data_IF_276453864302
#
_entry.id   IF_276453864302
#
_cell.length_a   1.000
_cell.length_b   1.000
_cell.length_c   1.000
_cell.angle_alpha   90.00
_cell.angle_beta   90.00
_cell.angle_gamma   90.00
#
_symmetry.space_group_name_H-M   'P 1'
#
loop_
_entity.id
_entity.type
_entity.pdbx_description
1 polymer ?
#
# COMPACT_ATOMS: atom_id res chain seq x y z
N UNK A 1 -13.54 -10.60 28.14
CA UNK A 1 -12.83 -10.93 27.23
C UNK A 1 -14.29 -10.83 26.14
N UNK A 2 -13.81 -10.18 25.22
CA UNK A 2 -14.63 -9.08 24.09
C UNK A 2 -15.38 -10.04 23.41
N UNK A 3 -16.92 -10.82 23.79
CA UNK A 3 -17.59 -11.06 22.66
C UNK A 3 -18.24 -10.31 21.91
N UNK A 4 -17.68 -9.65 20.79
CA UNK A 4 -17.95 -8.67 20.20
C UNK A 4 -17.13 -8.32 19.03
N UNK A 5 -18.19 -7.33 18.04
CA UNK A 5 -17.69 -6.93 17.08
C UNK A 5 -17.38 -5.72 16.93
N UNK A 6 -16.72 -4.52 16.74
CA UNK A 6 -16.22 -3.35 16.90
C UNK A 6 -16.46 -2.61 15.91
N UNK A 7 -16.63 -0.98 15.45
CA UNK A 7 -16.51 -0.34 14.32
C UNK A 7 -15.00 0.83 14.48
N UNK A 8 -14.13 0.89 13.66
CA UNK A 8 -13.58 2.02 13.50
C UNK A 8 -14.19 3.12 12.66
N UNK A 9 -13.55 4.01 12.90
CA UNK A 9 -13.85 5.10 11.96
C UNK A 9 -11.59 5.58 11.51
N UNK A 10 -11.66 5.43 10.28
CA UNK A 10 -10.65 5.82 9.47
C UNK A 10 -10.38 7.14 9.34
N UNK A 11 -9.60 7.90 9.54
CA UNK A 11 -8.77 9.40 9.13
C UNK A 11 -7.34 9.54 8.08
N UNK A 12 -7.06 10.26 7.77
CA UNK A 12 -5.72 10.65 7.47
C UNK A 12 -4.85 10.85 8.28
N UNK A 13 -3.89 9.94 8.56
CA UNK A 13 -2.77 10.91 9.53
C UNK A 13 -1.51 10.77 8.94
N UNK A 14 -0.74 11.95 8.34
CA UNK A 14 0.07 11.52 7.60
C UNK A 14 0.53 10.65 6.35
N UNK A 15 1.32 10.30 6.13
CA UNK A 15 1.48 9.31 5.46
C UNK A 15 0.47 7.90 5.76
N UNK A 16 -0.15 7.63 6.78
CA UNK A 16 -0.64 6.44 7.45
C UNK A 16 -2.41 7.14 7.52
N UNK A 17 -2.98 6.04 8.22
CA UNK A 17 -3.94 6.24 8.77
C UNK A 17 -3.97 6.01 10.54
N UNK A 18 -5.14 6.86 11.57
CA UNK A 18 -5.59 6.80 12.59
C UNK A 18 -7.11 5.86 12.36
N UNK A 19 -7.44 5.36 13.37
CA UNK A 19 -8.44 4.59 13.53
C UNK A 19 -9.01 4.60 15.01
N UNK A 20 -10.57 5.14 15.09
CA UNK A 20 -11.16 5.43 15.71
C UNK A 20 -12.01 4.61 16.58
N UNK A 21 -12.30 4.03 17.40
CA UNK A 21 -12.47 2.90 18.32
C UNK A 21 -13.94 4.28 18.05
N UNK A 22 -15.09 3.28 17.31
CA UNK A 22 -16.66 3.84 17.26
C UNK A 22 -17.41 2.87 18.71
N UNK A 23 -16.98 2.10 19.38
CA UNK A 23 -17.81 1.49 20.17
C UNK A 23 -18.40 0.02 19.21
N UNK A 24 -19.33 -0.97 20.42
CA UNK A 24 -19.24 -2.05 19.41
C UNK A 24 -20.45 -1.92 18.69
N UNK A 25 -20.31 -2.38 17.63
CA UNK A 25 -21.45 -2.65 17.00
C UNK A 25 -22.76 -3.77 17.01
N UNK A 26 -21.83 -5.16 17.70
CA UNK A 26 -22.68 -6.16 18.26
C UNK A 26 -21.71 -6.61 19.80
N UNK A 27 -22.85 -6.67 20.31
CA UNK A 27 -22.00 -7.86 21.35
C UNK A 27 -23.41 -8.67 22.08
N UNK A 28 -22.29 -9.81 22.68
CA UNK A 28 -23.25 -11.03 23.05
C UNK A 28 -22.88 -11.01 24.28
N UNK A 29 -23.75 -11.82 25.47
CA UNK A 29 -22.96 -11.82 26.59
C UNK A 29 -22.62 -13.48 26.58
N UNK A 30 -23.06 -14.06 25.39
CA UNK A 30 -22.59 -15.73 25.21
C UNK A 30 -21.09 -15.81 25.32
N UNK A 31 -20.54 -16.76 25.83
CA UNK A 31 -19.37 -17.22 25.43
C UNK A 31 -18.74 -17.98 24.43
N UNK A 32 -19.84 -18.72 23.80
CA UNK A 32 -19.74 -18.80 22.68
C UNK A 32 -19.18 -18.20 20.83
N UNK A 33 -20.00 -16.96 20.97
CA UNK A 33 -20.18 -15.48 20.83
C UNK A 33 -18.37 -15.16 19.97
N UNK A 34 -17.95 -15.60 19.04
CA UNK A 34 -16.57 -15.82 18.34
C UNK A 34 -16.41 -15.36 16.96
N UNK A 35 -16.99 -13.90 16.81
CA UNK A 35 -16.84 -13.15 15.72
C UNK A 35 -15.23 -13.16 15.46
N UNK A 36 -14.89 -14.22 14.04
CA UNK A 36 -13.35 -13.96 13.21
C UNK A 36 -13.49 -13.35 12.28
N UNK A 37 -14.53 -12.65 11.14
CA UNK A 37 -14.43 -11.76 10.10
C UNK A 37 -15.58 -11.47 9.60
N UNK A 38 -15.46 -10.19 9.26
CA UNK A 38 -16.49 -9.59 8.58
C UNK A 38 -16.29 -9.30 7.45
N UNK A 39 -17.47 -9.21 6.44
CA UNK A 39 -17.37 -8.89 5.09
C UNK A 39 -18.68 -8.47 4.82
N UNK A 40 -18.70 -7.23 3.99
CA UNK A 40 -19.82 -6.88 2.81
C UNK A 40 -19.97 -8.05 1.74
N UNK A 41 -21.49 -8.66 1.53
CA UNK A 41 -21.63 -9.60 1.02
C UNK A 41 -22.20 -8.65 0.02
N UNK A 42 -22.87 -9.25 -1.31
CA UNK A 42 -23.43 -9.40 -2.91
C UNK A 42 -24.51 -8.69 -3.11
N UNK A 43 -25.41 -8.45 -2.00
CA UNK A 43 -27.01 -7.93 -1.58
C UNK A 43 -26.42 -6.53 -0.39
N UNK A 44 -25.18 -6.10 -0.10
CA UNK A 44 -25.50 -4.89 0.70
C UNK A 44 -25.62 -5.21 2.13
N UNK A 45 -25.26 -6.33 2.76
CA UNK A 45 -25.54 -6.88 4.13
C UNK A 45 -23.84 -7.08 4.50
N UNK A 46 -24.04 -7.02 5.95
CA UNK A 46 -23.15 -7.15 6.50
C UNK A 46 -22.87 -8.93 7.09
N UNK A 47 -21.83 -9.72 6.79
CA UNK A 47 -21.57 -10.91 7.18
C UNK A 47 -20.12 -11.37 7.68
N UNK A 48 -20.84 -11.91 8.74
CA UNK A 48 -20.03 -12.13 9.81
C UNK A 48 -19.59 -13.86 10.20
N UNK A 49 -18.36 -14.28 10.18
CA UNK A 49 -18.31 -15.76 10.28
C UNK A 49 -17.86 -15.77 12.10
N UNK A 50 -18.57 -16.52 12.65
CA UNK A 50 -18.64 -16.97 14.28
C UNK A 50 -18.13 -18.35 14.33
N UNK A 51 -16.63 -18.40 14.58
CA UNK A 51 -16.28 -19.90 15.04
C UNK A 51 -17.17 -20.20 16.32
N UNK A 52 -18.02 -19.48 16.61
CA UNK A 52 -18.73 -20.21 17.69
C UNK A 52 -18.22 -20.92 18.76
N UNK A 53 -17.19 -21.03 19.04
CA UNK A 53 -16.55 -22.11 20.06
C UNK A 53 -16.44 -21.41 21.75
N UNK A 54 -16.61 -21.65 22.61
CA UNK A 54 -16.57 -21.18 23.96
C UNK A 54 -15.04 -21.37 24.15
N UNK A 55 -14.27 -21.87 23.80
CA UNK A 55 -12.48 -22.35 24.40
C UNK A 55 -12.33 -21.94 22.93
N UNK A 56 -10.93 -20.83 23.16
CA UNK A 56 -10.04 -20.04 22.30
C UNK A 56 -8.27 -20.09 22.48
N UNK A 57 -8.12 -21.23 23.35
CA UNK A 57 -6.66 -20.88 24.09
C UNK A 57 -5.97 -22.00 23.31
N UNK A 58 -4.86 -21.94 23.54
CA UNK A 58 -3.60 -22.86 22.78
C UNK A 58 -3.16 -23.97 24.07
N UNK A 59 -3.69 -24.12 25.05
CA UNK A 59 -2.63 -24.95 26.04
C UNK A 59 -3.34 -24.79 27.64
N UNK A 60 -4.05 -23.90 27.54
CA UNK A 60 -5.15 -23.87 29.65
C UNK A 60 -6.03 -24.85 29.28
N UNK A 61 -6.32 -25.44 27.93
CA UNK A 61 -7.95 -26.28 28.62
C UNK A 61 -7.44 -27.70 26.91
N UNK A 62 -7.42 -28.58 27.06
CA UNK A 62 -6.81 -29.81 27.14
C UNK A 62 -7.93 -29.85 25.23
N UNK A 63 -6.67 -30.08 24.60
CA UNK A 63 -7.43 -30.28 22.71
C UNK A 63 -8.22 -31.25 22.44
N UNK A 64 -8.72 -31.81 23.28
CA UNK A 64 -9.43 -32.76 23.41
C UNK A 64 -11.13 -32.54 23.73
N UNK A 65 -10.67 -31.58 24.75
CA UNK A 65 -11.87 -30.98 25.52
C UNK A 65 -13.55 -31.21 24.85
N UNK A 66 -14.18 -31.90 25.00
CA UNK A 66 -15.77 -31.83 24.49
C UNK A 66 -16.38 -31.07 23.99
N UNK A 67 -16.22 -29.60 25.01
CA UNK A 67 -16.72 -28.95 24.72
C UNK A 67 -16.37 -27.65 23.15
N UNK A 68 -15.08 -28.10 22.88
CA UNK A 68 -14.84 -27.86 21.14
C UNK A 68 -15.58 -28.23 20.54
N UNK A 69 -16.40 -27.43 20.11
CA UNK A 69 -16.63 -27.58 18.87
C UNK A 69 -16.13 -27.54 17.47
N UNK A 70 -15.74 -28.76 16.51
CA UNK A 70 -14.75 -28.86 15.75
C UNK A 70 -15.66 -29.07 14.27
N UNK A 71 -16.49 -28.92 14.63
CA UNK A 71 -17.89 -29.16 13.01
C UNK A 71 -18.55 -28.26 12.86
N UNK A 72 -18.96 -27.39 13.44
CA UNK A 72 -19.79 -26.40 13.46
C UNK A 72 -19.54 -24.53 13.52
N UNK A 73 -20.08 -23.83 12.99
CA UNK A 73 -20.21 -22.59 12.70
C UNK A 73 -20.91 -22.21 12.58
N UNK A 74 -21.79 -20.51 12.83
CA UNK A 74 -22.18 -19.81 12.08
C UNK A 74 -21.86 -18.16 11.15
N UNK A 75 -23.19 -18.44 10.38
CA UNK A 75 -23.04 -17.07 9.64
C UNK A 75 -24.31 -16.50 9.87
N UNK A 76 -23.68 -15.10 10.15
CA UNK A 76 -24.80 -14.37 10.89
C UNK A 76 -24.69 -13.12 9.46
N UNK A 77 -26.11 -13.16 8.85
CA UNK A 77 -26.51 -11.99 8.00
C UNK A 77 -27.14 -10.65 8.65
N UNK A 78 -26.40 -9.79 8.69
CA UNK A 78 -27.02 -8.10 9.33
C UNK A 78 -27.51 -7.47 8.13
N UNK A 79 -28.40 -6.68 8.52
CA UNK A 79 -29.11 -5.92 7.37
C UNK A 79 -30.00 -5.02 8.27
N UNK A 80 -30.29 -3.92 7.55
CA UNK A 80 -31.21 -2.47 8.30
C UNK A 80 -32.85 -3.30 8.26
N UNK A 81 -33.75 -3.38 9.58
CA UNK A 81 -35.09 -3.73 9.22
C UNK A 81 -35.83 -2.97 8.07
N UNK A 82 -36.74 -3.18 7.03
CA UNK A 82 -37.30 -2.90 5.31
C UNK A 82 -35.98 -2.01 5.00
N UNK A 83 -35.28 -2.34 4.75
CA UNK A 83 -34.14 -2.24 3.53
C UNK A 83 -34.18 -3.42 2.61
N UNK A 84 -34.54 -3.10 1.25
CA UNK A 84 -34.65 -4.19 0.16
C UNK A 84 -33.09 -4.54 -0.02
N UNK A 85 -33.16 -5.84 0.30
CA UNK A 85 -31.55 -6.16 -0.17
C UNK A 85 -31.37 -5.87 -2.07
N UNK A 86 -30.14 -5.79 -2.38
CA UNK A 86 -29.48 -5.02 -3.55
C UNK A 86 -29.87 -6.33 -4.23
N UNK A 87 -30.12 -6.46 -5.65
CA UNK A 87 -30.53 -7.50 -6.53
C UNK A 87 -28.78 -8.39 -6.65
N UNK A 88 -28.76 -9.01 -6.30
CA UNK A 88 -27.92 -10.25 -7.17
C UNK A 88 -27.04 -9.97 -8.52
N UNK A 89 -26.06 -9.09 -8.66
CA UNK A 89 -25.68 -9.15 -10.07
C UNK A 89 -25.02 -9.88 -10.52
N UNK A 90 -25.03 -10.69 -11.49
CA UNK A 90 -23.88 -11.46 -12.26
C UNK A 90 -22.81 -10.94 -12.99
N UNK A 91 -22.05 -10.62 -12.43
CA UNK A 91 -20.77 -9.31 -12.99
C UNK A 91 -19.89 -10.29 -14.48
N UNK A 92 -20.12 -12.07 -13.94
CA UNK A 92 -19.47 -12.87 -15.08
C UNK A 92 -20.24 -12.38 -16.64
N UNK A 93 -21.00 -12.04 -16.82
CA UNK A 93 -22.02 -11.84 -17.83
C UNK A 93 -22.01 -10.41 -17.92
N UNK A 94 -21.55 -9.57 -17.72
CA UNK A 94 -21.88 -7.86 -17.58
C UNK A 94 -20.83 -7.84 -19.03
N UNK A 95 -20.77 -7.08 -19.54
CA UNK A 95 -20.19 -6.41 -20.72
C UNK A 95 -19.47 -5.31 -20.11
N UNK A 96 -17.83 -5.21 -20.75
CA UNK A 96 -16.42 -4.44 -20.27
C UNK A 96 -17.42 -3.37 -19.72
N UNK A 97 -17.69 -2.48 -20.23
CA UNK A 97 -18.03 -0.90 -19.96
C UNK A 97 -18.88 -0.74 -18.22
N UNK A 98 -20.31 -2.01 -18.51
CA UNK A 98 -20.74 -1.83 -17.33
C UNK A 98 -19.77 -2.30 -16.21
N UNK A 99 -19.08 -3.43 -16.27
CA UNK A 99 -17.99 -3.81 -15.29
C UNK A 99 -17.21 -2.55 -14.70
N UNK A 100 -16.34 -1.63 -15.95
CA UNK A 100 -15.52 -0.21 -15.66
C UNK A 100 -16.44 0.46 -14.52
N UNK A 101 -17.96 0.84 -14.79
CA UNK A 101 -19.05 1.38 -14.28
C UNK A 101 -19.12 1.23 -12.97
N UNK A 102 -19.03 0.05 -12.39
CA UNK A 102 -19.09 -0.70 -11.37
C UNK A 102 -17.94 -0.30 -10.26
N UNK A 103 -16.45 0.01 -10.94
CA UNK A 103 -15.64 0.14 -10.25
C UNK A 103 -15.54 1.86 -9.67
N UNK A 104 -16.46 2.60 -10.27
CA UNK A 104 -16.99 3.66 -9.37
C UNK A 104 -18.39 3.77 -8.92
N UNK A 105 -18.89 2.91 -8.21
CA UNK A 105 -19.83 2.65 -7.16
C UNK A 105 -19.57 2.85 -6.11
N UNK A 106 -20.31 2.82 -4.70
CA UNK A 106 -19.79 2.48 -3.55
C UNK A 106 -19.68 1.11 -2.90
N UNK A 107 -20.43 0.16 -3.84
CA UNK A 107 -20.32 -0.97 -3.38
C UNK A 107 -18.72 -2.09 -3.34
N UNK A 108 -18.16 -2.09 -2.19
CA UNK A 108 -17.40 -2.81 -2.05
C UNK A 108 -17.07 -3.99 -2.83
N UNK A 109 -17.92 -4.93 -2.22
CA UNK A 109 -18.12 -5.67 -3.14
C UNK A 109 -17.74 -6.29 -4.67
N UNK A 110 -18.81 -5.59 -5.27
CA UNK A 110 -19.32 -5.19 -6.24
C UNK A 110 -17.97 -4.91 -7.26
N UNK A 111 -17.42 -3.53 -6.45
CA UNK A 111 -15.92 -3.12 -7.07
C UNK A 111 -14.98 -4.36 -7.07
N UNK A 112 -14.69 -4.92 -5.95
CA UNK A 112 -13.58 -5.72 -5.89
C UNK A 112 -13.92 -7.14 -6.96
N UNK A 113 -15.29 -7.38 -7.10
CA UNK A 113 -15.21 -8.64 -7.90
C UNK A 113 -15.39 -8.27 -9.41
N UNK A 114 -15.58 -6.96 -10.01
CA UNK A 114 -15.61 -6.08 -10.83
C UNK A 114 -13.79 -6.23 -11.67
N UNK A 115 -13.40 -5.59 -10.72
CA UNK A 115 -11.63 -6.15 -11.16
C UNK A 115 -11.15 -7.26 -11.20
N UNK A 116 -11.75 -8.37 -10.25
CA UNK A 116 -11.63 -9.66 -10.68
C UNK A 116 -12.14 -10.25 -11.91
N UNK A 117 -13.34 -9.86 -12.39
CA UNK A 117 -13.42 -10.76 -13.80
C UNK A 117 -12.78 -9.66 -14.74
N UNK A 118 -12.51 -8.58 -14.95
CA UNK A 118 -11.94 -7.55 -15.53
C UNK A 118 -10.29 -7.87 -15.55
N UNK A 119 -9.80 -8.72 -14.36
CA UNK A 119 -8.38 -9.13 -14.63
C UNK A 119 -8.60 -10.77 -14.85
N UNK A 120 -9.62 -11.15 -15.21
CA UNK A 120 -9.62 -12.56 -15.53
C UNK A 120 -9.82 -12.59 -16.77
N UNK A 121 -10.25 -11.65 -17.76
CA UNK A 121 -10.27 -10.93 -19.16
C UNK A 121 -9.16 -11.04 -19.75
N UNK A 122 -7.89 -10.23 -19.17
CA UNK A 122 -6.91 -9.68 -19.52
C UNK A 122 -6.74 -8.97 -20.51
N UNK A 123 -5.93 -8.86 -21.29
CA UNK A 123 -5.65 -7.10 -21.98
C UNK A 123 -6.97 -7.14 -23.47
N UNK A 124 -7.78 -8.17 -23.65
CA UNK A 124 -8.77 -8.01 -24.43
C UNK A 124 -9.90 -6.57 -23.92
N UNK A 125 -9.38 -6.40 -22.75
CA UNK A 125 -9.98 -5.41 -22.08
C UNK A 125 -10.37 -3.83 -22.36
N UNK A 126 -8.88 -3.58 -23.01
CA UNK A 126 -7.95 -2.34 -22.78
C UNK A 126 -8.80 -1.68 -23.84
N UNK A 127 -9.35 -2.14 -25.33
CA UNK A 127 -9.97 -1.01 -26.54
C UNK A 127 -11.16 -0.69 -25.99
N UNK A 128 -12.20 -1.33 -24.89
CA UNK A 128 -13.29 -0.75 -24.41
C UNK A 128 -13.12 -0.21 -23.23
N UNK A 129 -11.92 -0.08 -22.52
CA UNK A 129 -11.15 0.67 -21.45
C UNK A 129 -10.59 2.02 -21.64
N UNK A 130 -10.20 1.86 -22.60
CA UNK A 130 -9.81 3.18 -23.38
C UNK A 130 -11.03 4.14 -24.32
N UNK A 131 -11.98 3.38 -24.37
CA UNK A 131 -13.11 3.92 -25.17
C UNK A 131 -13.76 4.41 -23.79
N UNK A 132 -14.32 3.44 -22.53
CA UNK A 132 -14.75 3.89 -21.44
C UNK A 132 -14.17 5.42 -21.12
N UNK A 133 -12.76 5.28 -20.94
CA UNK A 133 -11.96 6.11 -20.07
C UNK A 133 -11.80 7.63 -20.47
N UNK A 134 -12.64 7.89 -22.25
CA UNK A 134 -12.65 9.08 -22.87
C UNK A 134 -13.57 10.07 -21.98
N UNK A 135 -15.06 8.67 -22.39
CA UNK A 135 -16.29 9.40 -21.62
C UNK A 135 -16.66 9.76 -20.24
N UNK A 136 -15.02 9.99 -19.36
CA UNK A 136 -15.04 10.24 -17.89
C UNK A 136 -14.36 11.21 -17.76
N UNK A 137 -13.88 11.86 -18.74
CA UNK A 137 -13.13 13.27 -19.10
C UNK A 137 -12.11 13.36 -17.82
N UNK A 138 -11.93 13.77 -17.01
CA UNK A 138 -11.06 14.64 -15.97
C UNK A 138 -11.35 13.89 -14.16
N UNK A 139 -11.75 12.38 -14.55
CA UNK A 139 -11.99 11.92 -13.64
C UNK A 139 -10.70 10.97 -12.68
N UNK A 140 -10.34 11.66 -11.97
CA UNK A 140 -8.98 11.20 -11.53
C UNK A 140 -9.64 9.71 -11.02
N UNK A 141 -10.38 9.42 -10.49
CA UNK A 141 -10.47 8.41 -9.75
C UNK A 141 -10.82 6.94 -10.86
N UNK A 142 -11.57 7.11 -12.34
CA UNK A 142 -11.44 7.00 -13.22
C UNK A 142 -9.95 6.25 -13.72
N UNK A 143 -9.51 7.46 -14.00
CA UNK A 143 -7.79 7.07 -13.95
C UNK A 143 -7.37 6.35 -13.35
N UNK A 144 -7.38 6.45 -12.39
CA UNK A 144 -6.68 5.27 -11.29
C UNK A 144 -6.94 3.97 -11.24
N UNK A 145 -8.50 4.02 -11.56
CA UNK A 145 -9.17 2.57 -12.08
C UNK A 145 -8.33 1.80 -13.31
N UNK A 146 -8.29 3.00 -14.05
CA UNK A 146 -8.51 2.70 -15.50
C UNK A 146 -6.56 1.67 -15.55
N UNK A 147 -5.79 2.79 -14.61
CA UNK A 147 -4.08 2.71 -14.35
C UNK A 147 -3.82 1.32 -13.58
N UNK A 148 -4.82 1.03 -12.79
CA UNK A 148 -4.64 -0.73 -12.17
C UNK A 148 -4.84 -1.51 -12.80
N UNK A 149 -6.39 -1.36 -13.95
CA UNK A 149 -6.43 -2.46 -14.96
C UNK A 149 -5.36 -2.28 -15.96
N UNK A 150 -4.65 -1.86 -16.18
CA UNK A 150 -3.60 -2.07 -17.08
C UNK A 150 -2.50 -2.51 -16.12
N UNK A 151 -2.45 -2.20 -15.06
CA UNK A 151 -1.26 -2.90 -14.10
C UNK A 151 -1.79 -4.46 -13.97
N UNK A 152 -2.91 -4.83 -13.64
CA UNK A 152 -3.45 -5.83 -13.98
C UNK A 152 -3.21 -7.09 -15.03
N UNK A 153 -3.25 -6.51 -15.87
CA UNK A 153 -3.36 -7.19 -17.09
C UNK A 153 -2.12 -7.23 -18.06
N UNK A 154 -1.28 -6.77 -17.24
CA UNK A 154 0.14 -6.37 -17.17
C UNK A 154 0.82 -5.37 -18.76
N UNK A 155 -0.20 -4.68 -19.09
CA UNK A 155 0.07 -3.64 -20.52
C UNK A 155 0.85 -2.25 -19.82
N UNK A 156 2.05 -2.06 -19.94
CA UNK A 156 2.37 -0.69 -19.33
C UNK A 156 1.02 0.56 -20.45
N UNK A 157 0.77 1.82 -19.52
CA UNK A 157 0.37 2.80 -20.30
C UNK A 157 1.08 3.97 -19.36
N UNK A 158 2.10 4.15 -20.21
CA UNK A 158 3.00 5.32 -19.72
C UNK A 158 2.18 6.47 -19.83
N UNK A 159 1.40 6.93 -20.81
CA UNK A 159 0.91 8.53 -20.88
C UNK A 159 -0.51 8.34 -19.35
N UNK A 160 -1.07 7.40 -19.38
CA UNK A 160 -2.05 7.35 -18.17
C UNK A 160 -1.34 7.30 -17.36
N UNK A 161 -0.31 6.56 -16.27
CA UNK A 161 0.64 7.23 -15.40
C UNK A 161 1.07 8.41 -15.50
N UNK A 162 1.68 8.99 -16.31
CA UNK A 162 2.46 10.39 -15.98
C UNK A 162 1.37 11.20 -16.34
N UNK A 163 -0.30 11.17 -16.29
CA UNK A 163 -1.55 11.62 -16.13
C UNK A 163 -1.90 11.81 -14.74
N UNK A 164 -2.00 10.75 -13.86
CA UNK A 164 -2.22 10.34 -12.89
C UNK A 164 -0.97 10.57 -11.88
N UNK A 165 -0.11 10.74 -12.67
CA UNK A 165 1.29 11.03 -11.44
C UNK A 165 0.97 13.02 -10.99
N UNK A 166 0.37 13.34 -12.09
CA UNK A 166 -0.31 14.95 -12.33
C UNK A 166 -2.03 14.84 -11.08
N UNK A 167 -1.90 14.01 -10.66
CA UNK A 167 -3.95 14.43 -10.95
C UNK A 167 -3.44 15.80 -9.30
N UNK A 168 -4.63 16.08 -9.07
CA UNK A 168 -4.95 17.10 -7.96
C UNK A 168 -4.92 16.35 -6.57
N UNK A 169 -5.76 14.98 -6.50
CA UNK A 169 -5.90 14.04 -5.85
C UNK A 169 -4.68 13.21 -4.95
N UNK A 170 -4.21 13.61 -3.72
CA UNK A 170 -2.60 13.22 -3.83
C UNK A 170 -3.13 11.61 -3.64
N UNK A 171 -4.11 10.95 -3.22
CA UNK A 171 -4.29 9.07 -3.08
C UNK A 171 -4.20 8.76 -4.54
N UNK A 172 -4.28 9.49 -5.32
CA UNK A 172 -4.37 9.08 -7.28
C UNK A 172 -2.89 9.39 -7.41
N UNK A 173 -2.09 10.43 -7.46
CA UNK A 173 -0.89 10.22 -7.07
C UNK A 173 -0.05 9.65 -6.64
N UNK A 174 -0.36 9.29 -5.05
CA UNK A 174 0.29 7.92 -4.20
C UNK A 174 -0.18 6.22 -5.07
N UNK A 175 -1.02 6.34 -5.35
CA UNK A 175 -1.79 4.94 -6.26
C UNK A 175 -0.52 4.89 -7.64
N UNK A 176 -0.75 5.89 -8.47
CA UNK A 176 0.40 6.31 -9.63
C UNK A 176 1.21 5.53 -9.31
N UNK A 177 1.93 6.30 -8.22
CA UNK A 177 3.64 6.28 -7.53
C UNK A 177 4.07 4.86 -7.25
N UNK A 178 2.99 4.22 -6.93
CA UNK A 178 3.26 2.39 -6.88
C UNK A 178 3.26 1.47 -8.17
N UNK A 179 2.26 2.16 -8.84
CA UNK A 179 2.65 1.59 -10.40
C UNK A 179 3.67 1.66 -10.85
N UNK A 180 4.49 2.95 -10.76
CA UNK A 180 5.92 3.56 -11.45
C UNK A 180 6.51 2.52 -10.33
N UNK A 181 6.80 2.41 -9.55
CA UNK A 181 7.25 1.36 -8.84
C UNK A 181 7.65 0.33 -9.35
N UNK A 182 6.39 -0.34 -10.19
CA UNK A 182 6.69 -2.04 -10.46
C UNK A 182 6.86 -2.02 -11.59
N UNK A 183 6.51 -0.56 -12.67
CA UNK A 183 7.20 -0.47 -13.99
C UNK A 183 8.57 0.32 -14.40
N UNK A 184 9.09 0.37 -13.03
CA UNK A 184 10.54 1.33 -13.46
C UNK A 184 11.32 0.78 -14.30
N UNK A 185 11.56 -0.70 -14.66
CA UNK A 185 12.24 -1.05 -15.96
C UNK A 185 11.83 -0.72 -16.96
N UNK A 186 10.74 -0.83 -17.28
CA UNK A 186 10.00 -0.40 -18.45
C UNK A 186 9.59 0.83 -18.77
N UNK A 187 10.34 1.83 -18.26
CA UNK A 187 10.41 3.27 -18.40
C UNK A 187 11.52 4.40 -18.01
N UNK A 188 11.38 4.88 -18.99
CA UNK A 188 12.88 5.59 -18.92
C UNK A 188 13.08 6.95 -18.05
N UNK A 189 11.61 7.42 -17.60
CA UNK A 189 11.66 8.21 -16.82
C UNK A 189 11.51 8.40 -15.35
N UNK A 190 11.48 6.81 -14.92
CA UNK A 190 11.46 6.78 -13.71
C UNK A 190 11.88 7.86 -12.03
N UNK A 191 13.33 7.71 -12.47
CA UNK A 191 13.85 8.67 -11.68
C UNK A 191 13.49 9.87 -11.30
N UNK A 192 13.53 10.90 -12.36
CA UNK A 192 12.84 11.82 -12.60
C UNK A 192 11.39 11.68 -11.88
N UNK A 193 10.32 10.84 -11.90
CA UNK A 193 9.08 11.25 -11.31
C UNK A 193 9.39 10.73 -10.08
N UNK A 194 10.16 9.65 -9.37
CA UNK A 194 10.09 9.07 -8.24
C UNK A 194 10.71 10.67 -7.22
N UNK A 195 11.79 11.59 -7.83
CA UNK A 195 12.33 12.70 -7.70
C UNK A 195 11.47 13.79 -7.30
N UNK A 196 10.32 13.89 -8.28
CA UNK A 196 9.80 14.59 -8.08
C UNK A 196 8.27 14.47 -6.63
N UNK A 197 7.88 12.97 -6.64
CA UNK A 197 7.39 12.87 -5.45
C UNK A 197 7.51 12.61 -4.11
N UNK A 198 9.12 12.24 -4.18
CA UNK A 198 9.91 13.28 -2.70
C UNK A 198 9.68 14.46 -1.90
N UNK A 199 9.20 15.07 -3.12
CA UNK A 199 8.77 16.10 -2.86
C UNK A 199 6.94 16.98 -2.95
N UNK A 200 6.46 16.19 -2.95
CA UNK A 200 5.33 16.73 -2.68
C UNK A 200 4.46 16.62 -1.60
N UNK A 201 3.72 17.57 -2.12
CA UNK A 201 2.68 18.15 -0.78
C UNK A 201 1.86 17.11 0.19
N UNK A 202 1.31 16.38 -0.40
CA UNK A 202 1.19 14.93 0.48
C UNK A 202 2.13 13.82 0.81
N UNK A 203 1.89 13.68 1.85
CA UNK A 203 2.85 12.45 2.52
C UNK A 203 2.48 11.22 2.10
N UNK A 204 1.37 10.60 1.66
CA UNK A 204 2.05 9.23 1.11
C UNK A 204 2.35 9.58 -0.35
N UNK A 205 2.65 10.44 -1.14
CA UNK A 205 3.02 10.11 -2.34
C UNK A 205 4.27 10.25 -2.32
N UNK A 206 5.01 10.80 -1.11
CA UNK A 206 6.95 10.93 -0.69
C UNK A 206 7.00 9.59 0.15
N UNK A 207 6.20 9.10 0.82
CA UNK A 207 6.54 7.67 0.65
C UNK A 207 6.37 6.27 -0.28
N UNK A 208 5.70 6.38 -0.88
CA UNK A 208 5.60 6.26 -2.19
C UNK A 208 6.53 6.13 -3.12
N UNK A 209 7.10 7.53 -3.04
CA UNK A 209 8.12 7.79 -3.86
C UNK A 209 10.06 7.01 -3.16
N UNK A 210 9.75 6.83 -2.30
CA UNK A 210 10.87 6.38 -1.22
C UNK A 210 10.99 5.08 -1.72
N UNK A 211 10.02 4.48 -1.95
CA UNK A 211 9.89 3.16 -1.70
C UNK A 211 10.00 2.46 -3.49
N UNK A 212 9.73 3.37 -4.91
CA UNK A 212 10.04 3.23 -5.91
C UNK A 212 11.69 3.42 -6.05
N UNK A 213 12.62 4.55 -5.05
CA UNK A 213 14.35 3.97 -5.37
C UNK A 213 14.31 2.57 -4.83
N UNK A 214 13.53 2.49 -3.92
CA UNK A 214 14.20 0.96 -3.31
C UNK A 214 13.96 -0.21 -4.43
N UNK A 215 12.93 -0.12 -5.33
CA UNK A 215 12.95 -0.97 -6.36
C UNK A 215 13.95 -1.10 -7.14
N UNK A 216 14.90 0.21 -7.88
CA UNK A 216 15.48 0.49 -8.39
C UNK A 216 17.26 -0.45 -8.03
N UNK A 217 17.10 -1.04 -7.03
CA UNK A 217 18.49 -1.12 -6.31
C UNK A 217 19.73 -1.77 -7.21
N UNK A 218 19.22 -2.66 -8.42
CA UNK A 218 20.18 -3.09 -9.18
C UNK A 218 20.70 -2.23 -10.37
N UNK A 219 20.26 -0.78 -10.33
CA UNK A 219 20.63 -0.53 -11.11
C UNK A 219 22.32 0.49 -10.87
N UNK A 220 23.24 0.60 -12.01
CA UNK A 220 24.55 1.20 -11.78
C UNK A 220 24.32 2.32 -10.98
N UNK A 221 23.75 3.00 -11.18
CA UNK A 221 23.88 4.58 -10.34
C UNK A 221 23.08 4.49 -9.00
N UNK A 222 22.46 2.94 -8.65
CA UNK A 222 22.07 3.08 -7.40
C UNK A 222 22.11 3.78 -5.94
N UNK A 223 23.65 4.33 -6.02
CA UNK A 223 24.15 4.90 -4.99
C UNK A 223 23.37 6.19 -5.01
N UNK A 224 23.27 6.64 -5.87
CA UNK A 224 22.40 8.28 -6.37
C UNK A 224 20.74 7.98 -5.58
N UNK A 225 20.36 6.88 -5.90
CA UNK A 225 18.53 6.95 -5.29
C UNK A 225 18.79 6.90 -4.35
N UNK A 226 19.77 6.35 -3.19
CA UNK A 226 19.82 6.66 -1.64
C UNK A 226 19.93 7.92 -1.15
N UNK A 227 20.94 8.88 -2.04
CA UNK A 227 20.98 10.69 -1.79
C UNK A 227 19.71 11.02 -2.36
N UNK A 228 18.58 10.68 -3.33
CA UNK A 228 17.30 11.29 -3.78
C UNK A 228 16.43 10.96 -2.45
N UNK A 229 16.18 9.72 -1.75
CA UNK A 229 15.42 8.89 -0.70
C UNK A 229 15.65 10.19 0.12
N UNK A 230 16.64 10.54 0.47
CA UNK A 230 17.37 11.26 1.89
C UNK A 230 16.50 12.29 1.48
N UNK A 231 16.32 13.17 0.44
CA UNK A 231 15.39 14.22 0.21
C UNK A 231 14.59 14.37 0.94
N UNK A 232 14.00 12.97 1.08
CA UNK A 232 12.95 13.48 2.37
C UNK A 232 12.52 13.91 3.83
N UNK A 233 13.50 14.10 3.98
CA UNK A 233 14.33 14.42 5.40
C UNK A 233 14.44 15.79 5.13
N UNK A 234 14.36 16.64 4.28
CA UNK A 234 14.06 17.92 4.24
C UNK A 234 12.57 18.28 3.97
N UNK A 235 11.82 17.46 3.95
CA UNK A 235 10.32 17.56 4.45
C UNK A 235 9.51 17.52 5.33
N UNK A 236 8.51 17.45 5.36
CA UNK A 236 7.04 17.05 6.92
C UNK A 236 7.94 15.85 6.80
N UNK A 237 8.03 15.58 8.27
CA UNK A 237 8.37 13.88 8.69
C UNK A 237 7.27 13.29 9.49
N UNK A 238 6.81 12.16 9.01
CA UNK A 238 6.17 11.53 10.40
C UNK A 238 6.64 10.12 10.34
N UNK A 239 6.10 9.13 11.63
CA UNK A 239 6.68 7.70 11.73
C UNK A 239 6.18 6.93 11.10
N UNK A 240 5.69 6.83 9.45
CA UNK A 240 5.69 6.21 9.06
C UNK A 240 6.67 6.64 7.39
N UNK A 241 7.16 8.15 7.32
CA UNK A 241 7.45 7.93 6.54
C UNK A 241 9.19 7.82 6.83
N UNK A 242 9.34 7.71 8.28
CA UNK A 242 10.78 7.64 8.84
C UNK A 242 11.00 6.01 8.40
N UNK A 243 9.67 4.97 8.89
CA UNK A 243 9.80 4.08 8.65
C UNK A 243 9.98 3.49 7.57
N UNK A 244 9.71 4.39 6.25
CA UNK A 244 9.22 3.86 4.64
C UNK A 244 10.90 4.34 4.40
N UNK A 245 11.32 5.84 4.79
CA UNK A 245 13.21 5.88 4.45
C UNK A 245 13.77 4.59 5.32
N UNK A 246 13.81 4.79 5.84
CA UNK A 246 14.29 3.63 7.11
C UNK A 246 14.47 2.30 6.04
N UNK A 247 13.42 1.63 5.57
CA UNK A 247 13.69 0.61 4.80
C UNK A 247 13.96 0.76 3.46
N UNK A 248 13.74 1.73 2.91
CA UNK A 248 14.86 2.07 1.72
C UNK A 248 15.84 2.59 1.52
N UNK A 249 16.79 3.01 2.51
CA UNK A 249 17.74 2.93 2.76
C UNK A 249 18.19 1.54 2.94
N UNK A 250 17.42 0.70 3.67
CA UNK A 250 17.96 -0.90 4.12
C UNK A 250 18.34 -1.65 2.74
N UNK A 251 17.05 -1.55 1.83
CA UNK A 251 17.19 -1.96 0.50
C UNK A 251 18.44 -1.74 -0.35
N UNK A 252 18.95 -0.13 -0.42
CA UNK A 252 19.83 0.58 -0.80
C UNK A 252 20.67 0.68 -0.06
N UNK A 253 21.11 -0.08 1.21
CA UNK A 253 22.48 -0.60 1.53
C UNK A 253 23.53 -0.31 1.08
N UNK A 254 23.52 -1.47 0.14
CA UNK A 254 24.91 -1.72 -0.64
C UNK A 254 25.45 -1.16 -1.77
N UNK A 255 24.73 -0.84 -2.16
CA UNK A 255 24.86 0.64 -3.19
C UNK A 255 25.62 1.84 -2.60
N UNK A 256 24.59 2.06 -1.45
CA UNK A 256 25.01 3.08 -0.43
C UNK A 256 25.85 3.17 0.09
N UNK A 257 26.72 2.09 0.32
CA UNK A 257 27.78 1.50 0.94
C UNK A 257 29.14 2.18 -0.06
N UNK A 258 28.56 0.88 -1.23
CA UNK A 258 29.94 1.30 -2.32
C UNK A 258 30.25 3.11 -2.75
N UNK A 259 29.27 3.58 -2.87
CA UNK A 259 28.98 5.10 -3.37
C UNK A 259 30.09 6.14 -2.07
N UNK A 260 29.26 5.41 -0.97
CA UNK A 260 30.98 7.19 0.32
C UNK A 260 31.80 5.97 -0.31
N UNK A 261 32.40 4.66 -0.63
CA UNK A 261 33.60 4.39 -0.13
C UNK A 261 34.46 4.80 -1.19
N UNK A 262 34.01 4.71 -2.83
CA UNK A 262 34.79 5.45 -3.80
C UNK A 262 34.61 7.28 -4.15
N UNK A 263 34.05 7.68 -3.21
CA UNK A 263 33.88 9.00 -2.88
C UNK A 263 32.68 9.65 -4.13
N UNK A 264 31.92 8.52 -4.78
CA UNK A 264 30.73 9.00 -5.52
C UNK A 264 30.02 9.80 -4.76
N UNK A 265 29.62 9.95 -3.72
CA UNK A 265 28.53 10.31 -2.64
C UNK A 265 29.36 11.53 -1.63
N UNK A 266 28.59 12.63 -1.21
CA UNK A 266 29.26 13.66 -0.47
C UNK A 266 27.93 13.99 0.19
N UNK A 267 28.01 13.86 1.65
CA UNK A 267 27.24 14.82 2.63
C UNK A 267 27.91 16.19 3.41
N UNK A 268 29.10 16.61 3.17
CA UNK A 268 29.32 17.32 4.01
C UNK A 268 28.18 18.56 4.24
N UNK A 269 27.19 18.56 3.48
CA UNK A 269 26.64 19.83 3.50
C UNK A 269 25.22 19.50 4.40
N UNK A 270 25.29 18.15 4.73
CA UNK A 270 23.96 17.40 4.61
C UNK A 270 23.37 16.72 6.02
N UNK A 271 24.22 16.93 7.28
CA UNK A 271 24.62 16.26 8.08
C UNK A 271 23.99 15.03 8.34
N UNK A 272 22.65 15.84 8.66
CA UNK A 272 21.03 14.90 8.94
C UNK A 272 21.29 13.75 8.27
N UNK A 273 21.22 14.08 6.83
CA UNK A 273 21.01 12.75 5.54
C UNK A 273 21.96 11.88 6.26
N UNK A 274 23.40 12.16 6.37
CA UNK A 274 24.20 11.23 6.40
C UNK A 274 24.46 10.37 7.88
N UNK A 275 23.67 11.27 8.87
CA UNK A 275 23.10 10.93 10.50
C UNK A 275 22.26 9.45 10.09
N UNK A 276 21.21 9.62 9.43
CA UNK A 276 19.81 9.07 9.03
C UNK A 276 20.32 7.63 8.27
N UNK A 277 21.64 7.70 7.09
CA UNK A 277 21.47 6.45 6.31
C UNK A 277 22.63 5.96 7.05
N UNK A 278 23.32 6.49 7.77
CA UNK A 278 24.29 5.60 8.63
C UNK A 278 23.69 4.50 10.10
N UNK A 279 22.46 5.50 10.40
CA UNK A 279 21.61 4.48 11.46
C UNK A 279 20.79 3.91 10.88
N UNK A 280 20.39 3.79 9.59
CA UNK A 280 19.41 2.68 8.89
C UNK A 280 20.53 1.41 7.97
N UNK A 281 21.70 1.80 7.96
CA UNK A 281 22.82 0.43 7.78
C UNK A 281 22.85 -0.98 9.23
N UNK A 282 23.10 -1.89 8.28
CA UNK A 282 23.88 -3.17 9.67
C UNK A 282 24.55 -2.58 10.37
N UNK A 283 24.45 -3.25 11.61
CA UNK A 283 26.24 -2.19 12.28
C UNK A 283 27.45 -2.71 12.02
N UNK A 284 27.51 -3.94 11.54
CA UNK A 284 28.36 -4.47 10.63
C UNK A 284 29.02 -3.18 9.29
N UNK A 285 27.85 -3.29 8.54
CA UNK A 285 27.95 -2.16 7.45
C UNK A 285 28.86 -0.63 7.83
N UNK A 286 27.59 -0.16 8.82
CA UNK A 286 28.17 0.81 9.41
C UNK A 286 29.52 1.27 10.12
N UNK A 287 30.12 0.41 10.76
CA UNK A 287 31.17 0.30 11.37
C UNK A 287 32.31 0.45 10.19
N UNK A 288 31.88 -0.82 9.25
CA UNK A 288 33.37 -0.68 8.13
C UNK A 288 33.45 0.57 7.72
N UNK A 289 32.39 1.44 7.47
CA UNK A 289 32.01 2.55 6.24
C UNK A 289 32.92 3.42 7.06
N UNK A 290 32.34 3.87 8.74
CA UNK A 290 33.12 5.05 9.09
C UNK A 290 34.65 4.74 9.92
N UNK A 291 34.93 3.41 10.27
CA UNK A 291 36.30 2.89 9.80
C UNK A 291 36.96 3.47 8.71
N UNK A 292 36.93 3.18 7.06
CA UNK A 292 37.27 3.24 6.09
C UNK A 292 37.71 4.88 5.97
N UNK A 293 36.02 5.43 6.03
CA UNK A 293 36.09 6.85 6.50
C UNK A 293 37.35 8.04 6.88
N UNK A 294 37.15 7.29 8.37
CA UNK A 294 37.83 7.93 9.43
C UNK A 294 39.65 7.68 8.73
N UNK A 295 39.93 6.26 8.18
CA UNK A 295 41.30 6.49 7.99
C UNK A 295 41.87 7.05 6.35
N UNK A 296 41.16 7.61 5.35
CA UNK A 296 41.10 8.13 4.79
C UNK A 296 41.17 9.99 4.72
N UNK A 297 40.23 10.18 5.78
CA UNK A 297 40.52 11.58 6.34
C UNK A 297 41.77 11.46 7.56
N UNK A 298 43.13 11.53 7.03
CA UNK A 298 44.24 11.62 7.98
C UNK A 298 43.16 12.52 9.73
N UNK A 299 43.65 11.74 10.35
CA UNK A 299 43.09 11.71 11.84
C UNK A 299 44.17 13.08 11.89
N UNK A 300 44.22 14.33 12.29
CA UNK A 300 45.14 15.15 12.78
C UNK A 300 45.38 14.33 14.10
N UNK A 301 46.97 14.58 14.01
CA UNK A 301 47.90 14.01 14.66
C UNK A 301 48.30 15.48 15.76
N UNK A 302 47.13 15.06 16.59
CA UNK A 302 47.73 15.91 17.85
C UNK A 302 48.26 14.99 19.08
#
# INVERSE_FOLDING_TARGET
RAHRIVRFNLSENGAGYAADHLGDFIRSSSASFRPIDVKQGPDGALYIADWSNPIIQHGEVDFRDPRRDKVHGRIWRVTFKGRKLQKLRNLTKENNIALFDVLLTENAYDQSKARRVLHERGPVILPDLKKWLKGQGENETAQLEALWLHEAVNVVNASLLMLTLEANDGRVRAGAMRVLAHWHDRLNTTELHAAAGIRDKHPRVRLEAMRVFAEMKDSTVAHQYAQYALQALDQPMDKFLDYGLWLTMNDLAEPFVRGMQNGALNFKDKTSHAEFALRSLQPGQGAALINKLVRQRKLPAD
#
